data_IF_079630473711
#
_entry.id   IF_079630473711
#
_cell.length_a   1.000
_cell.length_b   1.000
_cell.length_c   1.000
_cell.angle_alpha   90.00
_cell.angle_beta   90.00
_cell.angle_gamma   90.00
#
_symmetry.space_group_name_H-M   'P 1'
#
loop_
_entity.id
_entity.type
_entity.pdbx_description
1 polymer ?
#
# COMPACT_ATOMS: atom_id res chain seq x y z
N UNK A 1 -86.31 -224.19 -29.33
CA UNK A 1 -87.17 -224.83 -30.35
C UNK A 1 -85.65 -224.83 -31.16
N UNK A 2 -84.30 -225.00 -32.11
CA UNK A 2 -83.64 -224.97 -33.29
C UNK A 2 -83.72 -223.75 -34.17
N UNK A 3 -83.38 -222.65 -34.17
CA UNK A 3 -83.05 -221.94 -35.68
C UNK A 3 -81.88 -221.23 -35.95
N UNK A 4 -81.31 -221.57 -36.98
CA UNK A 4 -79.93 -222.06 -38.00
C UNK A 4 -78.92 -220.86 -38.00
N UNK A 5 -77.68 -221.49 -38.10
CA UNK A 5 -76.32 -220.65 -37.83
C UNK A 5 -76.13 -219.52 -38.32
N UNK A 6 -76.82 -219.13 -39.71
CA UNK A 6 -76.92 -217.78 -40.82
C UNK A 6 -76.74 -216.93 -40.69
N UNK A 7 -78.22 -216.29 -39.56
CA UNK A 7 -78.45 -215.22 -39.85
C UNK A 7 -77.74 -214.39 -38.62
N UNK A 8 -77.20 -214.57 -37.63
CA UNK A 8 -76.63 -214.28 -36.32
C UNK A 8 -74.88 -213.69 -37.23
N UNK A 9 -74.56 -214.02 -38.70
CA UNK A 9 -73.48 -213.42 -38.55
C UNK A 9 -73.66 -212.46 -39.47
N UNK A 10 -74.62 -212.02 -39.78
CA UNK A 10 -74.84 -210.74 -40.64
C UNK A 10 -75.18 -209.63 -39.36
N UNK A 11 -75.70 -209.69 -38.72
CA UNK A 11 -76.23 -208.83 -37.90
C UNK A 11 -74.67 -208.52 -36.87
N UNK A 12 -74.09 -209.11 -36.25
CA UNK A 12 -72.72 -208.53 -35.72
C UNK A 12 -72.29 -207.92 -36.69
N UNK A 13 -71.94 -207.88 -38.23
CA UNK A 13 -71.50 -206.94 -39.33
C UNK A 13 -71.83 -205.55 -39.17
N UNK A 14 -73.15 -205.02 -38.83
CA UNK A 14 -73.90 -203.96 -38.96
C UNK A 14 -73.20 -202.93 -37.79
N UNK A 15 -73.00 -203.91 -36.48
CA UNK A 15 -72.97 -203.42 -35.65
C UNK A 15 -71.75 -202.72 -35.38
N UNK A 16 -70.50 -203.22 -36.03
CA UNK A 16 -69.00 -203.34 -36.32
C UNK A 16 -68.81 -201.67 -36.87
N UNK A 17 -69.39 -201.51 -38.01
CA UNK A 17 -69.33 -200.18 -38.89
C UNK A 17 -70.17 -198.96 -37.89
N UNK A 18 -71.21 -199.70 -37.17
CA UNK A 18 -71.65 -198.27 -36.22
C UNK A 18 -70.86 -197.89 -35.60
N UNK A 19 -69.99 -198.74 -34.39
CA UNK A 19 -69.08 -198.26 -33.32
C UNK A 19 -67.69 -197.43 -34.14
N UNK A 20 -67.15 -198.01 -35.62
CA UNK A 20 -66.13 -197.31 -35.82
C UNK A 20 -66.30 -195.44 -36.54
N UNK A 21 -67.49 -195.04 -36.91
CA UNK A 21 -68.59 -194.25 -37.17
C UNK A 21 -68.27 -193.40 -36.27
N UNK A 22 -68.91 -193.57 -34.68
CA UNK A 22 -68.52 -192.97 -33.45
C UNK A 22 -67.23 -192.45 -33.31
N UNK A 23 -66.57 -193.55 -32.98
CA UNK A 23 -64.95 -193.56 -32.86
C UNK A 23 -64.75 -192.01 -33.34
N UNK A 24 -65.02 -191.69 -34.57
CA UNK A 24 -64.63 -190.83 -35.62
C UNK A 24 -64.71 -189.38 -35.35
N UNK A 25 -66.47 -189.25 -34.59
CA UNK A 25 -67.11 -188.24 -34.26
C UNK A 25 -66.12 -188.29 -32.78
N UNK A 26 -66.03 -188.59 -31.96
CA UNK A 26 -64.79 -188.42 -30.70
C UNK A 26 -63.68 -187.84 -30.79
N UNK A 27 -63.24 -188.41 -31.92
CA UNK A 27 -61.85 -187.63 -32.33
C UNK A 27 -62.15 -186.20 -32.72
N UNK A 28 -63.57 -186.08 -33.72
CA UNK A 28 -63.54 -184.53 -34.30
C UNK A 28 -63.89 -183.45 -33.32
N UNK A 29 -64.72 -184.12 -32.01
CA UNK A 29 -64.81 -183.09 -30.81
C UNK A 29 -63.84 -182.64 -29.60
N UNK A 30 -62.95 -183.78 -29.98
CA UNK A 30 -61.56 -183.40 -28.96
C UNK A 30 -60.89 -182.47 -29.71
N UNK A 31 -60.92 -182.18 -31.10
CA UNK A 31 -59.92 -181.71 -31.90
C UNK A 31 -60.57 -180.43 -31.95
N UNK A 32 -61.41 -180.16 -31.97
CA UNK A 32 -62.59 -178.65 -32.15
C UNK A 32 -62.42 -178.16 -30.26
N UNK A 33 -62.42 -178.94 -29.31
CA UNK A 33 -62.18 -178.25 -27.89
C UNK A 33 -60.60 -177.62 -27.99
N UNK A 34 -59.16 -178.52 -28.31
CA UNK A 34 -58.84 -177.58 -28.25
C UNK A 34 -58.13 -176.61 -29.05
N UNK A 35 -59.17 -176.65 -30.51
CA UNK A 35 -59.14 -175.30 -31.19
C UNK A 35 -59.69 -174.44 -30.57
N UNK A 36 -60.60 -174.40 -29.38
CA UNK A 36 -61.51 -173.03 -28.87
C UNK A 36 -60.51 -173.04 -27.72
N UNK A 37 -60.01 -173.47 -27.08
CA UNK A 37 -58.91 -172.84 -26.07
C UNK A 37 -57.78 -172.33 -26.50
N UNK A 38 -57.11 -172.66 -27.42
CA UNK A 38 -55.92 -172.11 -28.75
C UNK A 38 -56.67 -170.75 -28.92
N UNK A 39 -57.96 -170.70 -29.16
CA UNK A 39 -58.59 -169.37 -29.87
C UNK A 39 -58.81 -168.21 -28.60
N UNK A 40 -59.00 -168.66 -27.19
CA UNK A 40 -59.32 -168.17 -26.09
C UNK A 40 -57.91 -167.41 -26.25
N UNK A 41 -56.93 -168.21 -26.24
CA UNK A 41 -55.30 -168.09 -25.47
C UNK A 41 -55.10 -166.41 -26.81
N UNK A 42 -54.75 -166.73 -27.94
CA UNK A 42 -54.72 -166.10 -28.73
C UNK A 42 -55.48 -164.91 -28.54
N UNK A 43 -56.48 -164.76 -28.50
CA UNK A 43 -57.74 -163.65 -28.04
C UNK A 43 -56.83 -162.78 -27.07
N UNK A 44 -56.67 -163.51 -26.12
CA UNK A 44 -55.96 -162.70 -24.77
C UNK A 44 -54.79 -161.62 -25.39
N UNK A 45 -54.01 -162.70 -25.55
CA UNK A 45 -52.55 -161.90 -26.10
C UNK A 45 -52.74 -161.42 -27.17
N UNK A 46 -53.52 -161.38 -28.01
CA UNK A 46 -53.79 -159.63 -29.10
C UNK A 46 -54.49 -158.49 -28.13
N UNK A 47 -55.45 -159.09 -26.73
CA UNK A 47 -55.59 -157.86 -25.98
C UNK A 47 -54.78 -157.04 -25.16
N UNK A 48 -53.65 -158.24 -24.87
CA UNK A 48 -52.15 -157.73 -24.13
C UNK A 48 -51.51 -156.90 -25.02
N UNK A 49 -51.55 -157.13 -26.36
CA UNK A 49 -50.74 -156.65 -27.17
C UNK A 49 -51.08 -155.53 -27.14
N UNK A 50 -52.38 -155.14 -27.57
CA UNK A 50 -53.26 -153.49 -27.76
C UNK A 50 -53.35 -152.73 -26.59
N UNK A 51 -53.35 -153.70 -24.93
CA UNK A 51 -53.26 -152.67 -24.43
C UNK A 51 -52.14 -152.08 -23.97
N UNK A 52 -50.81 -153.32 -24.34
CA UNK A 52 -49.32 -152.54 -24.35
C UNK A 52 -48.91 -151.69 -25.16
N UNK A 53 -49.11 -151.86 -26.49
CA UNK A 53 -49.15 -150.90 -27.23
C UNK A 53 -49.68 -149.61 -27.07
N UNK A 54 -51.25 -149.65 -26.80
CA UNK A 54 -51.89 -148.37 -26.32
C UNK A 54 -51.20 -147.60 -24.93
N UNK A 55 -51.21 -148.25 -24.29
CA UNK A 55 -49.52 -147.60 -23.23
C UNK A 55 -48.63 -147.50 -23.43
N UNK A 56 -47.82 -148.12 -24.20
CA UNK A 56 -46.70 -147.35 -24.57
C UNK A 56 -46.68 -146.43 -25.25
N UNK A 57 -48.06 -145.98 -26.03
CA UNK A 57 -48.23 -144.85 -26.83
C UNK A 57 -48.76 -143.57 -26.00
N UNK A 58 -49.19 -144.05 -24.69
CA UNK A 58 -49.66 -143.17 -23.67
C UNK A 58 -48.51 -142.58 -22.66
N UNK A 59 -47.20 -143.42 -22.63
CA UNK A 59 -46.11 -143.07 -22.12
C UNK A 59 -45.13 -142.30 -22.54
N UNK A 60 -45.16 -142.79 -24.18
CA UNK A 60 -44.67 -141.40 -25.18
C UNK A 60 -45.18 -140.38 -25.42
N UNK A 61 -46.41 -140.07 -24.91
CA UNK A 61 -47.01 -138.69 -25.04
C UNK A 61 -46.89 -138.64 -23.78
N UNK A 62 -47.24 -138.84 -22.53
CA UNK A 62 -46.81 -138.38 -21.49
C UNK A 62 -45.31 -137.31 -21.13
N UNK A 63 -44.32 -138.45 -21.57
CA UNK A 63 -43.30 -137.77 -22.18
C UNK A 63 -42.83 -136.43 -22.94
N UNK A 64 -43.67 -136.32 -23.97
CA UNK A 64 -43.65 -135.45 -24.96
C UNK A 64 -44.12 -134.23 -24.18
N UNK A 65 -45.29 -134.44 -23.03
CA UNK A 65 -45.95 -133.54 -22.49
C UNK A 65 -45.10 -132.89 -21.85
N UNK A 66 -44.46 -133.48 -20.65
CA UNK A 66 -43.53 -132.95 -19.30
C UNK A 66 -42.40 -132.51 -20.70
N UNK A 67 -41.45 -132.79 -21.72
CA UNK A 67 -41.00 -132.11 -22.46
C UNK A 67 -41.04 -130.91 -22.21
N UNK A 68 -42.52 -130.60 -22.93
CA UNK A 68 -43.16 -129.40 -23.55
C UNK A 68 -43.29 -128.54 -22.12
N UNK A 69 -43.96 -129.16 -21.20
CA UNK A 69 -43.86 -128.09 -20.28
C UNK A 69 -42.61 -127.86 -18.92
N UNK A 70 -41.54 -128.61 -19.25
CA UNK A 70 -40.14 -128.07 -19.04
C UNK A 70 -39.65 -126.93 -20.13
N UNK A 71 -39.45 -127.36 -21.33
CA UNK A 71 -39.79 -126.19 -22.06
C UNK A 71 -40.42 -124.85 -22.04
N UNK A 72 -41.58 -125.39 -21.92
CA UNK A 72 -42.74 -123.70 -21.52
C UNK A 72 -41.96 -123.41 -20.23
N UNK A 73 -41.96 -123.73 -19.32
CA UNK A 73 -41.00 -123.60 -17.87
C UNK A 73 -39.64 -122.62 -18.23
N UNK A 74 -39.00 -122.84 -19.21
CA UNK A 74 -37.77 -122.20 -19.01
C UNK A 74 -38.05 -121.43 -20.26
N UNK A 75 -38.98 -121.38 -21.16
CA UNK A 75 -39.44 -120.51 -21.77
C UNK A 75 -39.83 -118.70 -20.75
N UNK A 76 -40.70 -119.25 -20.13
CA UNK A 76 -41.33 -118.31 -19.36
C UNK A 76 -40.31 -118.05 -18.41
N UNK A 77 -39.12 -118.75 -17.97
CA UNK A 77 -37.89 -117.94 -17.00
C UNK A 77 -37.18 -117.19 -17.71
N UNK A 78 -36.87 -117.38 -19.25
CA UNK A 78 -36.27 -116.37 -19.94
C UNK A 78 -37.45 -115.39 -20.41
N UNK A 79 -38.20 -115.68 -20.56
CA UNK A 79 -39.28 -113.98 -20.67
C UNK A 79 -39.02 -113.11 -19.34
N UNK A 80 -38.93 -113.80 -18.32
CA UNK A 80 -38.98 -113.33 -17.25
C UNK A 80 -37.67 -112.38 -16.69
N UNK A 81 -36.69 -113.08 -17.34
CA UNK A 81 -35.17 -112.55 -17.24
C UNK A 81 -34.88 -111.90 -18.67
N UNK A 82 -35.80 -111.84 -19.80
CA UNK A 82 -35.38 -110.55 -20.84
C UNK A 82 -36.38 -109.29 -20.57
N UNK A 83 -37.96 -109.45 -19.62
CA UNK A 83 -38.36 -108.89 -19.12
C UNK A 83 -37.49 -107.50 -18.03
N UNK A 84 -37.03 -108.57 -17.00
CA UNK A 84 -36.09 -107.55 -16.39
C UNK A 84 -34.86 -106.91 -16.86
N UNK A 85 -34.21 -107.43 -17.93
CA UNK A 85 -32.88 -106.84 -18.72
C UNK A 85 -33.17 -105.43 -19.46
N UNK A 86 -34.70 -105.66 -19.83
CA UNK A 86 -35.84 -104.82 -20.66
C UNK A 86 -35.89 -103.24 -19.97
N UNK A 87 -36.31 -103.75 -18.49
CA UNK A 87 -36.76 -102.95 -17.43
C UNK A 87 -35.29 -102.22 -16.83
N UNK A 88 -34.01 -103.14 -16.64
CA UNK A 88 -33.24 -102.45 -16.88
C UNK A 88 -32.52 -101.25 -17.28
N UNK A 89 -32.66 -101.93 -18.97
CA UNK A 89 -32.00 -100.83 -20.17
C UNK A 89 -33.08 -100.02 -20.16
N UNK A 90 -34.35 -99.60 -19.76
CA UNK A 90 -35.24 -98.81 -19.72
C UNK A 90 -34.78 -97.65 -18.55
N UNK A 91 -34.53 -98.18 -17.38
CA UNK A 91 -34.40 -97.40 -16.40
C UNK A 91 -32.77 -96.40 -17.01
N UNK A 92 -31.93 -97.31 -16.99
CA UNK A 92 -30.91 -96.60 -17.94
C UNK A 92 -30.34 -95.63 -18.56
N UNK A 93 -31.72 -95.96 -20.01
CA UNK A 93 -32.12 -94.64 -20.97
C UNK A 93 -32.56 -93.41 -19.94
N UNK A 94 -33.62 -93.91 -19.08
CA UNK A 94 -34.35 -92.56 -18.39
C UNK A 94 -33.52 -91.66 -17.11
N UNK A 95 -32.24 -92.48 -16.96
CA UNK A 95 -31.38 -91.72 -16.00
C UNK A 95 -30.35 -90.93 -17.40
N UNK A 96 -29.88 -91.27 -18.29
CA UNK A 96 -29.04 -91.02 -19.40
C UNK A 96 -30.03 -89.60 -20.02
N UNK A 97 -31.31 -89.26 -20.27
CA UNK A 97 -31.87 -88.92 -20.93
C UNK A 97 -31.84 -87.63 -20.07
N UNK A 98 -32.00 -87.77 -18.50
CA UNK A 98 -32.03 -86.69 -17.47
C UNK A 98 -31.09 -85.86 -17.43
N UNK A 99 -30.02 -86.57 -17.77
CA UNK A 99 -29.03 -86.01 -17.70
C UNK A 99 -28.22 -85.30 -18.91
N UNK A 100 -28.93 -85.78 -19.93
CA UNK A 100 -28.87 -85.00 -21.20
C UNK A 100 -29.79 -83.89 -21.20
N UNK A 101 -30.87 -83.53 -20.62
CA UNK A 101 -31.66 -82.32 -20.08
C UNK A 101 -30.83 -81.56 -19.02
N UNK A 102 -30.30 -82.16 -18.18
CA UNK A 102 -29.36 -81.31 -17.37
C UNK A 102 -28.21 -80.90 -18.27
N UNK A 103 -27.76 -81.29 -18.60
CA UNK A 103 -26.34 -80.93 -19.90
C UNK A 103 -26.58 -79.85 -20.53
N UNK A 104 -27.95 -79.99 -21.43
CA UNK A 104 -28.39 -78.84 -22.38
C UNK A 104 -28.80 -77.84 -21.34
N UNK A 105 -29.58 -77.59 -20.05
CA UNK A 105 -30.03 -76.42 -19.72
C UNK A 105 -28.44 -75.92 -18.84
N UNK A 106 -27.14 -76.07 -18.82
CA UNK A 106 -26.05 -76.23 -18.56
C UNK A 106 -25.40 -75.41 -19.57
N UNK A 107 -25.80 -76.22 -20.63
CA UNK A 107 -25.10 -75.69 -21.77
C UNK A 107 -25.48 -74.51 -22.49
N UNK A 108 -27.03 -74.30 -22.34
CA UNK A 108 -27.73 -73.38 -22.65
C UNK A 108 -27.59 -72.03 -21.30
N UNK A 109 -27.16 -72.11 -19.87
CA UNK A 109 -26.85 -71.13 -19.36
C UNK A 109 -25.33 -70.75 -19.25
N UNK A 110 -24.39 -71.63 -19.62
CA UNK A 110 -23.52 -71.04 -20.26
C UNK A 110 -23.60 -70.50 -21.20
N UNK A 111 -24.08 -70.62 -22.65
CA UNK A 111 -24.07 -69.52 -23.66
C UNK A 111 -24.75 -68.35 -23.67
N UNK A 112 -26.06 -68.25 -22.70
CA UNK A 112 -26.28 -66.96 -22.41
C UNK A 112 -25.35 -66.46 -21.37
N UNK A 113 -24.36 -67.05 -20.67
CA UNK A 113 -23.75 -65.94 -19.75
C UNK A 113 -22.48 -65.45 -20.84
N UNK A 114 -22.11 -66.34 -21.30
CA UNK A 114 -21.10 -66.03 -22.17
C UNK A 114 -21.63 -64.68 -23.48
N UNK A 115 -22.67 -64.74 -23.56
CA UNK A 115 -23.17 -64.11 -25.02
C UNK A 115 -23.31 -62.50 -23.39
N UNK A 116 -24.03 -62.30 -22.58
CA UNK A 116 -23.78 -61.63 -21.51
C UNK A 116 -22.58 -60.51 -21.62
N UNK A 117 -21.65 -61.54 -21.24
CA UNK A 117 -19.83 -61.23 -20.85
C UNK A 117 -19.58 -61.00 -21.85
N UNK A 118 -19.84 -61.66 -22.97
CA UNK A 118 -19.30 -61.00 -24.36
C UNK A 118 -19.78 -59.51 -24.69
N UNK A 119 -21.46 -59.14 -24.43
CA UNK A 119 -21.91 -58.39 -24.43
C UNK A 119 -21.37 -56.63 -23.51
N UNK A 120 -21.08 -57.20 -22.34
CA UNK A 120 -20.77 -56.36 -21.44
C UNK A 120 -19.13 -55.62 -21.88
N UNK A 121 -18.54 -56.57 -22.65
CA UNK A 121 -16.90 -56.82 -22.71
C UNK A 121 -16.69 -55.87 -24.36
N UNK A 122 -17.83 -55.68 -25.07
CA UNK A 122 -17.78 -54.82 -26.46
C UNK A 122 -18.88 -53.26 -26.11
N UNK A 123 -19.37 -53.44 -25.01
CA UNK A 123 -19.68 -52.03 -24.42
C UNK A 123 -18.82 -51.32 -23.40
N UNK A 124 -17.81 -52.23 -22.69
CA UNK A 124 -16.65 -51.51 -21.90
C UNK A 124 -15.69 -50.85 -23.08
N UNK A 125 -15.31 -51.90 -24.12
CA UNK A 125 -14.46 -51.56 -25.26
C UNK A 125 -14.84 -50.30 -26.06
N UNK A 126 -16.40 -49.91 -26.24
CA UNK A 126 -16.83 -49.18 -27.10
C UNK A 126 -16.58 -47.59 -25.85
N UNK A 127 -16.84 -47.57 -24.74
CA UNK A 127 -16.57 -46.87 -23.55
C UNK A 127 -15.02 -46.36 -23.75
N UNK A 128 -14.50 -47.66 -23.36
CA UNK A 128 -12.94 -46.91 -23.50
C UNK A 128 -12.55 -46.45 -24.50
N UNK A 129 -13.04 -46.61 -25.92
CA UNK A 129 -12.70 -45.82 -27.31
C UNK A 129 -12.97 -44.55 -27.03
N UNK A 130 -14.25 -44.44 -26.61
CA UNK A 130 -14.81 -43.09 -26.48
C UNK A 130 -13.83 -42.23 -25.24
N UNK A 131 -14.07 -42.60 -24.23
CA UNK A 131 -12.53 -42.04 -23.67
C UNK A 131 -11.58 -41.67 -23.97
N UNK A 132 -11.10 -42.60 -24.18
CA UNK A 132 -9.96 -42.18 -25.08
C UNK A 132 -9.67 -41.19 -25.94
N UNK A 133 -10.87 -41.38 -27.11
CA UNK A 133 -11.11 -39.79 -28.21
C UNK A 133 -11.02 -38.58 -27.07
N UNK A 134 -11.74 -38.34 -26.11
CA UNK A 134 -12.18 -37.61 -25.15
C UNK A 134 -10.51 -36.98 -24.58
N UNK A 135 -9.72 -37.71 -24.13
CA UNK A 135 -8.30 -37.56 -23.63
C UNK A 135 -7.59 -37.15 -24.43
N UNK A 136 -7.88 -37.74 -25.83
CA UNK A 136 -6.86 -37.21 -26.91
C UNK A 136 -7.64 -35.23 -27.28
N UNK A 137 -8.63 -35.16 -27.03
CA UNK A 137 -9.10 -34.24 -27.52
C UNK A 137 -8.61 -32.69 -26.32
N UNK A 138 -8.60 -32.94 -25.09
CA UNK A 138 -8.21 -32.35 -23.69
C UNK A 138 -7.02 -32.39 -24.03
N UNK A 139 -6.11 -33.06 -24.53
CA UNK A 139 -4.39 -33.32 -24.37
C UNK A 139 -4.39 -31.68 -25.44
N UNK A 140 -5.13 -32.24 -26.72
CA UNK A 140 -5.09 -30.80 -27.81
C UNK A 140 -5.08 -29.93 -27.42
N UNK A 141 -6.30 -29.61 -26.68
CA UNK A 141 -7.06 -28.06 -25.72
C UNK A 141 -5.80 -27.69 -24.85
N UNK A 142 -5.51 -28.32 -24.01
CA UNK A 142 -4.05 -28.02 -22.88
C UNK A 142 -3.07 -27.75 -24.37
N UNK A 143 -2.43 -28.44 -25.16
CA UNK A 143 -1.22 -27.79 -25.82
C UNK A 143 -1.60 -26.59 -26.33
N UNK A 144 -3.23 -26.35 -27.07
CA UNK A 144 -3.32 -24.81 -26.99
C UNK A 144 -3.36 -23.94 -26.42
N UNK A 145 -3.59 -24.18 -24.86
CA UNK A 145 -3.72 -23.02 -23.89
C UNK A 145 -2.34 -22.97 -23.22
N UNK A 146 -1.34 -24.25 -23.56
CA UNK A 146 0.02 -23.98 -22.91
C UNK A 146 0.52 -23.12 -24.22
N UNK A 147 0.40 -22.45 -25.38
CA UNK A 147 0.88 -22.23 -26.14
C UNK A 147 0.19 -20.41 -25.99
N UNK A 148 -0.77 -20.74 -25.68
CA UNK A 148 -1.13 -18.86 -25.21
C UNK A 148 -0.60 -18.26 -24.37
N UNK A 149 -0.60 -19.11 -23.20
CA UNK A 149 0.11 -18.32 -22.13
C UNK A 149 1.57 -18.28 -22.72
N UNK A 150 2.10 -19.07 -23.14
CA UNK A 150 3.54 -18.80 -23.38
C UNK A 150 3.47 -17.57 -24.28
N UNK A 151 2.80 -17.40 -25.64
CA UNK A 151 2.54 -15.70 -26.12
C UNK A 151 2.02 -14.73 -25.37
N UNK A 152 1.52 -15.24 -24.34
CA UNK A 152 1.06 -14.06 -23.61
C UNK A 152 2.63 -13.70 -22.70
N UNK A 153 2.73 -14.73 -21.90
CA UNK A 153 3.86 -14.13 -20.89
C UNK A 153 5.21 -13.27 -21.92
N UNK A 154 5.41 -13.96 -22.69
CA UNK A 154 6.32 -12.61 -23.83
C UNK A 154 6.09 -11.57 -24.07
N UNK A 155 4.64 -11.49 -23.96
CA UNK A 155 3.92 -9.95 -24.75
C UNK A 155 4.06 -8.96 -23.37
N UNK A 156 3.59 -9.85 -22.06
CA UNK A 156 3.98 -9.13 -20.83
C UNK A 156 5.05 -9.02 -20.36
N UNK A 157 6.08 -9.95 -20.71
CA UNK A 157 8.09 -9.63 -20.66
C UNK A 157 8.09 -8.55 -21.49
N UNK A 158 7.52 -8.31 -22.93
CA UNK A 158 8.12 -7.57 -23.58
C UNK A 158 7.37 -5.92 -23.22
N UNK A 159 6.30 -5.41 -23.04
CA UNK A 159 5.71 -4.53 -22.48
C UNK A 159 6.31 -4.21 -21.04
N UNK A 160 6.57 -5.42 -20.40
CA UNK A 160 7.77 -4.85 -18.74
C UNK A 160 8.77 -4.13 -18.84
N UNK A 161 9.26 -4.49 -19.84
CA UNK A 161 11.19 -4.46 -20.85
C UNK A 161 10.80 -2.76 -21.31
N UNK A 162 9.92 -2.78 -22.29
CA UNK A 162 10.00 -2.07 -22.79
C UNK A 162 8.82 -0.39 -22.13
N UNK A 163 8.37 -0.43 -20.78
CA UNK A 163 7.67 0.13 -19.73
C UNK A 163 8.79 0.88 -18.95
N UNK A 164 9.38 -0.14 -18.72
CA UNK A 164 10.64 -0.30 -17.33
C UNK A 164 11.69 0.98 -17.93
N UNK A 165 12.23 0.37 -19.59
CA UNK A 165 13.38 1.65 -19.83
C UNK A 165 12.66 2.52 -20.59
N UNK A 166 11.17 2.57 -21.01
CA UNK A 166 10.87 4.02 -21.21
C UNK A 166 10.73 5.23 -20.14
N UNK A 167 10.01 4.33 -19.29
CA UNK A 167 9.51 5.51 -17.99
C UNK A 167 10.59 5.64 -17.13
N UNK A 168 11.88 4.90 -16.92
CA UNK A 168 12.90 5.39 -16.26
C UNK A 168 13.73 6.13 -16.56
N UNK A 169 13.91 6.03 -17.79
CA UNK A 169 14.53 7.56 -18.95
C UNK A 169 13.74 8.10 -19.00
N UNK A 170 12.66 8.67 -19.36
CA UNK A 170 11.59 9.77 -18.98
C UNK A 170 11.66 10.24 -17.34
N UNK A 171 11.61 10.08 -16.30
CA UNK A 171 11.52 10.04 -15.03
C UNK A 171 12.86 10.29 -14.73
N UNK A 172 13.71 9.88 -14.78
CA UNK A 172 15.24 10.72 -14.31
C UNK A 172 15.59 12.17 -15.27
N UNK A 173 15.32 11.77 -16.93
CA UNK A 173 15.50 13.04 -17.53
C UNK A 173 14.35 13.90 -16.99
N UNK A 174 13.18 14.10 -16.60
CA UNK A 174 11.80 14.81 -15.53
C UNK A 174 12.94 15.32 -14.39
N UNK A 175 13.71 14.73 -13.70
CA UNK A 175 14.07 14.12 -12.26
C UNK A 175 15.00 15.49 -12.58
N UNK A 176 16.36 15.49 -13.48
CA UNK A 176 17.29 16.47 -13.93
C UNK A 176 16.98 17.82 -14.30
N UNK A 177 16.04 17.12 -15.00
CA UNK A 177 15.69 19.42 -15.82
C UNK A 177 14.92 20.03 -14.28
N UNK A 178 13.90 19.11 -13.09
CA UNK A 178 13.50 19.92 -12.47
C UNK A 178 14.58 20.21 -11.34
N UNK A 179 15.27 18.88 -11.24
CA UNK A 179 16.87 20.10 -10.35
C UNK A 179 17.61 20.85 -10.87
N UNK A 180 17.89 20.91 -12.39
CA UNK A 180 18.41 22.17 -13.20
C UNK A 180 17.35 23.60 -12.30
N UNK A 181 16.17 23.18 -12.55
CA UNK A 181 15.01 24.38 -12.33
C UNK A 181 15.02 24.93 -11.29
N UNK A 182 15.20 23.82 -10.19
CA UNK A 182 15.36 24.20 -8.87
C UNK A 182 16.93 25.29 -8.22
N UNK A 183 17.84 24.48 -8.88
CA UNK A 183 19.08 25.24 -8.92
C UNK A 183 19.53 26.79 -9.34
N UNK A 184 19.04 26.93 -10.59
CA UNK A 184 18.63 28.31 -11.21
C UNK A 184 17.82 28.86 -9.77
N UNK A 185 16.78 28.69 -10.19
CA UNK A 185 15.71 29.18 -8.55
C UNK A 185 16.71 29.62 -7.31
N UNK A 186 17.24 28.84 -6.88
CA UNK A 186 17.77 28.65 -5.74
C UNK A 186 19.24 29.52 -5.68
N UNK A 187 20.08 30.15 -7.16
CA UNK A 187 21.43 30.53 -7.75
C UNK A 187 20.16 32.14 -7.78
N UNK A 188 19.07 32.54 -8.01
CA UNK A 188 18.24 33.39 -8.35
C UNK A 188 17.94 33.93 -6.90
N UNK A 189 17.60 33.18 -5.87
CA UNK A 189 16.98 33.71 -4.83
C UNK A 189 17.98 34.35 -3.45
N UNK A 190 19.54 33.54 -3.40
CA UNK A 190 20.20 34.02 -3.06
C UNK A 190 20.97 35.23 -3.78
N UNK A 191 21.10 35.98 -5.16
CA UNK A 191 21.21 37.25 -5.72
C UNK A 191 20.13 37.74 -4.99
N UNK A 192 19.22 37.78 -4.70
CA UNK A 192 18.03 38.45 -4.21
C UNK A 192 18.48 38.97 -2.97
N UNK A 193 18.83 37.90 -2.38
CA UNK A 193 19.11 38.05 -0.49
C UNK A 193 20.09 39.04 -0.30
N UNK A 194 21.03 38.95 -1.32
CA UNK A 194 22.44 39.87 -1.47
C UNK A 194 22.25 41.54 -1.84
N UNK A 195 21.29 41.06 -2.79
CA UNK A 195 21.21 42.45 -3.16
C UNK A 195 20.29 43.38 -1.99
N UNK A 196 19.46 42.38 -1.39
CA UNK A 196 18.57 42.80 -0.09
C UNK A 196 18.94 43.74 0.50
N UNK A 197 20.31 42.93 1.38
CA UNK A 197 21.12 42.35 2.19
C UNK A 197 22.11 44.25 1.88
N UNK A 198 22.72 44.73 0.51
CA UNK A 198 22.91 45.78 0.32
C UNK A 198 22.25 46.58 0.28
N UNK A 199 20.57 46.94 -0.21
CA UNK A 199 20.18 47.87 0.01
C UNK A 199 19.94 48.58 1.16
N UNK A 200 20.06 47.05 2.60
CA UNK A 200 19.36 47.88 4.04
C UNK A 200 20.56 48.18 4.41
N UNK A 201 21.63 47.51 3.71
CA UNK A 201 22.92 48.73 4.53
C UNK A 201 23.43 50.22 3.72
N UNK A 202 22.78 50.00 2.83
CA UNK A 202 22.66 51.24 2.13
C UNK A 202 21.68 52.72 2.76
N UNK A 203 20.28 51.84 2.83
CA UNK A 203 19.13 52.69 3.53
C UNK A 203 20.10 52.88 5.45
N UNK A 204 20.55 51.79 5.76
CA UNK A 204 20.98 52.45 6.89
C UNK A 204 22.19 53.27 7.12
N UNK A 205 23.28 53.28 6.33
CA UNK A 205 23.83 54.83 5.88
C UNK A 205 22.99 55.87 5.91
N UNK A 206 22.18 55.99 5.01
CA UNK A 206 21.71 57.35 4.41
C UNK A 206 21.12 57.66 5.75
N UNK A 207 20.31 56.85 5.93
CA UNK A 207 19.57 57.03 7.99
C UNK A 207 20.46 57.44 8.70
N UNK A 208 21.62 57.25 8.82
CA UNK A 208 22.80 57.81 9.38
C UNK A 208 23.53 59.42 9.12
N UNK A 209 23.37 59.26 7.65
CA UNK A 209 23.90 60.86 7.11
C UNK A 209 22.50 61.66 7.39
N UNK A 210 21.34 61.13 7.15
CA UNK A 210 20.16 61.92 7.34
C UNK A 210 20.11 62.80 9.07
N UNK A 211 20.43 61.80 10.12
CA UNK A 211 20.26 62.12 10.96
C UNK A 211 21.63 63.06 11.37
N UNK A 212 22.69 63.02 10.99
CA UNK A 212 23.93 63.63 10.64
C UNK A 212 23.53 65.01 10.28
N UNK A 213 23.25 65.10 9.18
CA UNK A 213 23.23 66.25 8.51
C UNK A 213 21.92 67.39 9.42
N UNK A 214 21.07 66.92 9.92
CA UNK A 214 19.56 66.99 11.12
C UNK A 214 20.52 67.95 12.38
N UNK A 215 21.79 67.47 12.57
CA UNK A 215 22.33 68.18 13.46
C UNK A 215 23.33 69.28 13.30
N UNK A 216 23.71 69.03 11.95
CA UNK A 216 24.38 69.90 11.56
C UNK A 216 23.51 71.35 11.50
N UNK A 217 22.19 70.85 10.92
CA UNK A 217 20.87 72.15 10.27
C UNK A 217 21.04 72.64 11.87
N UNK A 218 20.75 71.85 12.65
CA UNK A 218 20.01 72.69 14.17
C UNK A 218 21.11 73.69 14.31
N UNK A 219 22.70 72.80 14.34
CA UNK A 219 23.96 73.40 14.78
C UNK A 219 23.80 74.83 14.21
N UNK A 220 24.25 74.66 12.86
CA UNK A 220 24.04 76.22 12.16
C UNK A 220 22.97 77.16 12.35
N UNK A 221 21.66 76.78 12.72
CA UNK A 221 20.30 77.51 12.80
C UNK A 221 20.31 78.35 13.93
N UNK A 222 21.19 77.13 15.44
CA UNK A 222 21.61 77.96 16.20
C UNK A 222 22.74 79.26 15.92
N UNK A 223 23.56 79.15 15.43
CA UNK A 223 24.20 80.27 15.24
C UNK A 223 24.00 81.33 14.89
N UNK A 224 23.29 81.07 13.96
CA UNK A 224 22.61 81.54 12.65
C UNK A 224 21.54 82.91 13.72
N UNK A 225 20.57 82.44 14.88
CA UNK A 225 19.61 82.80 15.43
C UNK A 225 20.70 83.55 16.51
N UNK A 226 21.84 83.10 17.00
CA UNK A 226 22.43 84.11 18.11
C UNK A 226 23.53 85.24 16.88
N UNK A 227 23.80 85.10 15.58
CA UNK A 227 24.26 86.13 15.12
C UNK A 227 23.30 87.18 14.46
N UNK A 228 21.84 86.69 13.89
CA UNK A 228 21.01 87.52 13.96
C UNK A 228 20.62 88.71 15.21
N UNK A 229 20.50 88.29 16.40
CA UNK A 229 20.15 88.43 17.65
C UNK A 229 21.46 89.53 17.88
N UNK A 230 22.78 89.27 17.73
CA UNK A 230 23.93 90.03 17.94
C UNK A 230 23.65 91.18 16.98
N UNK A 231 23.04 91.03 15.31
CA UNK A 231 23.06 92.05 14.27
C UNK A 231 21.70 92.90 15.16
N UNK A 232 20.47 92.24 14.96
CA UNK A 232 19.37 93.02 16.11
C UNK A 232 19.97 94.46 16.85
N UNK A 233 21.02 93.14 17.96
CA UNK A 233 21.67 94.48 19.06
C UNK A 233 22.20 95.74 18.21
N UNK A 234 23.42 95.30 17.06
CA UNK A 234 24.29 96.25 16.79
C UNK A 234 23.07 97.20 16.35
N UNK A 235 21.98 96.95 15.21
CA UNK A 235 21.38 97.61 14.91
C UNK A 235 20.65 98.65 15.19
N UNK A 236 20.24 98.49 15.87
CA UNK A 236 19.38 98.90 17.53
C UNK A 236 20.49 100.14 18.14
N UNK A 237 21.32 100.25 18.39
CA UNK A 237 22.94 100.50 18.51
C UNK A 237 22.43 102.43 17.74
N UNK A 238 22.46 101.74 16.66
CA UNK A 238 22.75 102.84 15.52
C UNK A 238 22.10 104.10 15.93
N UNK A 239 20.97 104.69 17.00
CA UNK A 239 19.56 105.25 17.06
C UNK A 239 20.36 105.67 18.50
N UNK A 240 20.89 105.22 18.87
CA UNK A 240 21.54 106.03 20.36
C UNK A 240 22.81 105.57 20.60
N UNK A 241 23.91 106.66 20.75
CA UNK A 241 25.36 106.85 20.69
C UNK A 241 25.88 105.51 21.73
N UNK A 242 25.06 105.82 22.83
CA UNK A 242 24.91 105.44 24.59
C UNK A 242 24.68 104.00 24.71
N UNK A 243 24.28 103.24 23.23
CA UNK A 243 23.72 101.80 23.45
C UNK A 243 25.31 101.31 23.36
N UNK A 244 25.85 101.66 22.46
CA UNK A 244 27.15 101.06 22.12
C UNK A 244 27.88 100.22 23.65
N UNK A 245 27.75 101.06 24.88
CA UNK A 245 28.07 100.70 25.69
C UNK A 245 27.58 99.79 26.87
N UNK A 246 26.20 99.47 26.28
CA UNK A 246 25.37 98.51 26.52
C UNK A 246 23.92 99.35 27.06
N UNK A 247 23.13 98.12 27.09
CA UNK A 247 21.28 99.25 27.55
C UNK A 247 21.28 99.85 28.31
N UNK A 248 22.20 99.26 29.64
CA UNK A 248 22.06 99.83 30.88
C UNK A 248 22.94 100.74 30.98
N UNK A 249 23.73 101.52 30.28
CA UNK A 249 24.64 102.91 30.21
C UNK A 249 23.59 104.24 29.67
N UNK A 250 22.70 103.48 28.56
CA UNK A 250 21.59 104.48 28.44
C UNK A 250 20.35 104.65 29.37
N UNK A 251 20.31 104.09 29.88
CA UNK A 251 19.39 104.00 31.27
C UNK A 251 20.06 104.89 32.32
N UNK A 252 21.76 104.38 32.69
CA UNK A 252 22.18 105.21 33.65
C UNK A 252 21.83 106.79 33.71
N UNK A 253 22.69 106.93 32.17
CA UNK A 253 22.83 108.34 31.78
C UNK A 253 21.68 109.26 31.99
N UNK A 254 20.26 108.19 31.36
CA UNK A 254 19.39 109.31 31.92
C UNK A 254 18.61 109.33 33.00
N UNK A 255 19.34 107.95 34.05
CA UNK A 255 18.86 108.87 35.37
C UNK A 255 19.74 109.63 36.39
N UNK A 256 20.75 110.00 35.47
CA UNK A 256 21.94 110.70 35.96
C UNK A 256 21.44 112.11 35.98
N UNK A 257 20.96 112.40 34.34
CA UNK A 257 20.08 113.59 33.93
C UNK A 257 18.96 114.11 34.93
N UNK A 258 18.38 112.82 35.35
CA UNK A 258 17.36 113.14 36.28
C UNK A 258 17.47 113.79 37.71
N UNK A 259 18.68 112.95 37.85
CA UNK A 259 18.96 113.34 39.34
C UNK A 259 19.84 114.80 39.34
N UNK A 260 20.36 114.76 38.37
CA UNK A 260 20.94 116.46 38.15
C UNK A 260 20.15 117.50 38.10
N UNK A 261 18.77 117.18 37.39
CA UNK A 261 17.70 118.18 37.15
C UNK A 261 16.69 118.14 38.42
N UNK A 262 16.77 117.51 39.28
CA UNK A 262 16.36 117.45 40.56
C UNK A 262 17.63 117.98 41.74
N UNK A 263 18.73 118.59 41.40
CA UNK A 263 19.54 119.04 42.04
C UNK A 263 20.11 118.58 43.12
N UNK A 264 19.84 116.59 42.85
CA UNK A 264 20.60 116.16 43.53
C UNK A 264 22.07 116.03 43.43
N UNK A 265 22.49 116.00 42.43
CA UNK A 265 24.46 116.47 41.83
C UNK A 265 24.79 117.86 42.30
N UNK A 266 25.79 118.27 42.37
CA UNK A 266 26.62 119.26 43.08
C UNK A 266 27.02 119.87 41.51
N UNK A 267 27.71 118.70 40.56
CA UNK A 267 27.65 118.74 39.30
C UNK A 267 27.74 117.74 38.62
N UNK A 268 26.71 117.91 37.35
CA UNK A 268 27.02 116.44 36.86
C UNK A 268 28.01 115.63 36.50
N UNK A 269 27.71 114.40 36.76
CA UNK A 269 28.93 113.25 36.44
C UNK A 269 29.21 113.37 34.53
N UNK A 270 30.53 113.41 34.14
CA UNK A 270 30.70 113.27 32.83
C UNK A 270 31.18 111.60 32.77
N UNK A 271 30.04 110.73 31.96
CA UNK A 271 30.87 109.66 31.30
C UNK A 271 29.60 109.49 30.47
N UNK A 272 29.86 108.06 29.53
CA UNK A 272 31.23 107.09 29.73
C UNK A 272 32.28 107.79 28.93
N UNK A 273 33.59 107.95 29.52
CA UNK A 273 34.54 108.77 29.27
C UNK A 273 34.86 108.38 27.82
N UNK A 274 34.52 107.12 26.93
CA UNK A 274 34.76 107.12 25.53
C UNK A 274 33.83 107.75 24.79
N UNK A 275 32.28 108.52 25.54
CA UNK A 275 31.97 109.44 24.76
C UNK A 275 32.64 110.84 24.25
N UNK A 276 33.58 111.20 25.30
CA UNK A 276 33.99 112.29 25.30
C UNK A 276 35.41 111.98 24.29
N UNK A 277 35.45 111.11 24.02
CA UNK A 277 37.06 111.16 23.46
C UNK A 277 36.50 111.40 22.11
N UNK A 278 37.08 111.89 21.37
CA UNK A 278 37.79 112.48 19.49
C UNK A 278 39.08 111.83 19.00
N UNK A 279 38.82 110.46 17.89
CA UNK A 279 40.00 110.47 17.39
C UNK A 279 40.46 111.65 16.36
N UNK A 280 41.55 111.89 15.68
CA UNK A 280 41.80 112.14 14.53
C UNK A 280 41.70 112.05 13.55
N UNK A 281 42.34 110.45 13.64
CA UNK A 281 42.05 109.70 12.28
C UNK A 281 42.01 108.15 13.08
N UNK A 282 40.70 107.69 12.34
CA UNK A 282 40.51 106.43 12.74
C UNK A 282 41.06 105.60 12.61
N UNK A 283 41.79 105.61 12.29
CA UNK A 283 43.36 104.23 11.90
C UNK A 283 44.12 103.90 12.91
N UNK A 284 43.87 105.06 13.62
CA UNK A 284 44.26 104.95 15.56
C UNK A 284 43.45 104.19 16.43
N UNK A 285 42.02 104.13 15.86
CA UNK A 285 40.99 103.71 16.90
C UNK A 285 41.58 102.48 17.62
N UNK A 286 42.39 101.38 17.12
CA UNK A 286 42.08 99.99 17.67
C UNK A 286 43.41 100.09 18.87
N UNK A 287 44.63 100.90 18.59
CA UNK A 287 45.78 100.98 19.38
C UNK A 287 45.41 102.20 20.58
N UNK A 288 44.50 102.90 20.09
CA UNK A 288 43.70 103.52 21.34
C UNK A 288 42.78 102.88 22.52
N UNK A 289 42.10 102.13 21.59
CA UNK A 289 40.97 100.80 22.22
C UNK A 289 41.88 100.02 23.24
N UNK A 290 42.88 99.79 22.60
CA UNK A 290 43.64 98.70 23.58
C UNK A 290 44.38 99.31 24.48
N UNK A 291 44.40 100.42 24.81
CA UNK A 291 45.17 101.14 25.86
C UNK A 291 44.04 101.44 27.19
N UNK A 292 43.24 102.02 26.54
CA UNK A 292 42.05 102.39 27.44
C UNK A 292 40.97 101.16 27.90
N UNK A 293 40.97 99.80 27.52
CA UNK A 293 39.89 99.68 27.69
C UNK A 293 38.86 99.50 29.05
N UNK A 294 39.03 99.02 30.02
CA UNK A 294 37.80 99.42 30.81
C UNK A 294 37.53 101.03 31.19
N UNK A 295 38.83 102.14 30.87
CA UNK A 295 38.34 103.16 31.42
C UNK A 295 37.54 104.10 30.58
N UNK A 296 37.27 103.35 29.16
CA UNK A 296 36.15 103.60 28.06
C UNK A 296 35.12 104.10 28.78
N UNK A 297 34.85 103.02 29.98
CA UNK A 297 33.05 103.01 30.36
C UNK A 297 33.25 104.17 31.81
N UNK A 298 34.37 104.33 31.88
CA UNK A 298 34.61 105.14 33.49
C UNK A 298 33.97 106.61 33.72
N UNK A 299 32.63 106.88 34.81
CA UNK A 299 32.59 108.47 34.99
C UNK A 299 33.47 109.22 35.58
N UNK A 300 33.58 110.52 35.64
CA UNK A 300 34.51 111.55 36.35
C UNK A 300 33.30 112.34 37.07
N UNK A 301 33.82 112.07 38.13
CA UNK A 301 32.19 113.23 39.27
C UNK A 301 33.25 114.20 39.90
N UNK A 302 33.23 115.44 40.14
CA UNK A 302 33.54 116.67 40.89
C UNK A 302 34.20 116.19 42.54
N UNK A 303 33.41 115.72 43.28
CA UNK A 303 33.42 115.64 44.65
C UNK A 303 33.24 113.94 45.26
N UNK A 304 33.06 114.06 46.08
CA UNK A 304 33.02 112.93 46.78
C UNK A 304 31.74 112.36 47.63
N UNK A 305 30.84 113.66 47.18
CA UNK A 305 29.20 113.29 47.52
C UNK A 305 28.34 112.53 46.38
N UNK A 306 28.97 113.44 45.28
CA UNK A 306 28.49 113.28 44.01
C UNK A 306 28.71 111.37 43.66
N UNK A 307 29.89 111.43 44.13
CA UNK A 307 30.47 109.68 43.90
C UNK A 307 29.76 108.63 44.29
N UNK A 308 29.75 109.26 45.74
CA UNK A 308 28.48 108.01 46.67
C UNK A 308 26.91 108.14 45.44
N UNK A 309 26.42 109.06 45.07
CA UNK A 309 25.17 108.82 44.46
C UNK A 309 25.59 108.52 43.54
N UNK A 310 26.30 108.11 42.55
CA UNK A 310 26.61 107.60 41.52
C UNK A 310 27.02 106.20 41.66
N UNK A 311 27.47 105.76 42.83
CA UNK A 311 27.98 104.39 43.35
C UNK A 311 26.47 103.73 43.85
N UNK A 312 25.82 104.60 43.98
CA UNK A 312 24.42 103.86 44.44
C UNK A 312 23.48 104.03 43.54
N UNK A 313 23.62 104.96 42.71
CA UNK A 313 22.54 104.69 41.07
C UNK A 313 23.25 103.55 40.65
N UNK A 314 24.49 103.32 40.03
CA UNK A 314 24.91 101.99 39.52
C UNK A 314 24.93 101.01 39.99
N UNK A 315 25.21 100.92 41.57
CA UNK A 315 24.61 99.45 42.22
C UNK A 315 23.39 99.12 42.16
N UNK A 316 22.07 99.77 41.54
CA UNK A 316 20.88 99.52 41.97
C UNK A 316 20.89 98.89 40.29
N UNK A 317 21.62 99.12 39.19
CA UNK A 317 21.13 99.14 37.68
C UNK A 317 22.18 97.65 37.56
N UNK A 318 23.04 97.72 37.86
CA UNK A 318 23.88 96.98 38.09
C UNK A 318 24.03 95.82 38.83
N UNK A 319 22.66 94.91 38.43
CA UNK A 319 22.96 93.68 39.63
C UNK A 319 22.82 92.53 39.03
N UNK A 320 22.54 91.95 38.01
CA UNK A 320 22.98 90.62 37.48
C UNK A 320 24.41 90.22 37.32
N UNK A 321 24.60 88.91 37.55
CA UNK A 321 25.68 88.35 37.74
C UNK A 321 26.29 88.55 36.35
N UNK A 322 25.94 88.86 34.85
CA UNK A 322 25.93 89.31 33.61
C UNK A 322 26.50 90.51 33.82
N UNK A 323 26.28 91.37 34.53
CA UNK A 323 26.40 92.90 34.36
C UNK A 323 27.78 93.34 35.63
N UNK A 324 28.26 92.78 36.37
CA UNK A 324 29.04 92.83 37.65
C UNK A 324 30.35 93.29 36.84
N UNK A 325 30.96 92.09 35.83
CA UNK A 325 32.22 92.80 34.98
C UNK A 325 31.77 93.86 34.09
N UNK A 326 30.30 94.46 33.84
CA UNK A 326 30.49 95.68 33.19
C UNK A 326 30.33 97.19 33.78
N UNK A 327 30.44 96.55 35.30
CA UNK A 327 30.26 97.92 36.23
C UNK A 327 31.09 99.36 35.58
N UNK A 328 30.77 100.24 35.36
CA UNK A 328 31.72 101.38 35.32
C UNK A 328 32.58 101.86 36.48
N UNK A 329 33.50 102.10 35.99
CA UNK A 329 34.89 102.61 37.02
C UNK A 329 34.44 104.04 37.60
N UNK A 330 34.53 104.68 38.42
CA UNK A 330 33.84 106.15 39.20
C UNK A 330 35.38 106.91 39.52
N UNK A 331 35.48 107.62 38.78
CA UNK A 331 36.67 108.51 38.99
C UNK A 331 36.54 109.64 39.93
N UNK A 332 37.06 110.39 40.90
CA UNK A 332 36.66 111.29 41.43
C UNK A 332 37.84 112.40 41.36
N UNK A 333 37.45 113.35 41.03
CA UNK A 333 38.45 114.56 40.32
C UNK A 333 37.65 115.69 40.45
N UNK A 334 38.31 116.72 40.91
CA UNK A 334 37.66 118.07 41.06
C UNK A 334 38.05 118.52 39.44
N UNK A 335 36.96 119.01 39.20
CA UNK A 335 36.62 119.50 37.41
C UNK A 335 37.35 121.16 37.45
N UNK A 336 38.67 120.91 36.85
CA UNK A 336 39.51 121.71 36.67
C UNK A 336 40.02 121.94 35.02
N UNK A 337 40.36 123.45 34.91
CA UNK A 337 40.24 123.44 33.52
C UNK A 337 41.74 122.10 32.77
N UNK A 338 41.84 121.83 31.85
CA UNK A 338 42.86 121.49 31.01
C UNK A 338 44.44 121.86 31.20
N UNK A 339 44.88 121.22 31.98
CA UNK A 339 46.38 121.09 32.44
C UNK A 339 47.41 121.24 31.05
N UNK A 340 48.13 122.27 31.52
CA UNK A 340 49.05 122.42 30.43
C UNK A 340 50.35 121.50 29.85
N UNK A 341 50.29 120.09 29.71
CA UNK A 341 51.59 119.36 29.25
C UNK A 341 52.23 119.25 28.38
N UNK A 342 52.12 120.47 27.84
CA UNK A 342 53.29 120.58 26.68
C UNK A 342 54.49 120.52 27.17
N UNK A 343 55.15 120.82 27.94
CA UNK A 343 56.18 120.69 28.20
C UNK A 343 56.57 119.59 29.32
N UNK A 344 55.99 118.42 29.54
CA UNK A 344 56.20 117.34 30.12
C UNK A 344 55.48 116.33 29.32
N UNK A 345 55.31 116.39 27.35
CA UNK A 345 55.13 115.72 27.05
C UNK A 345 56.11 114.68 26.16
N UNK A 346 55.66 113.59 25.94
CA UNK A 346 56.76 112.65 25.01
C UNK A 346 56.75 113.08 23.70
N UNK A 347 58.11 113.95 22.82
CA UNK A 347 58.24 114.02 21.43
C UNK A 347 58.62 112.61 20.62
N UNK A 348 58.31 112.63 19.89
CA UNK A 348 59.13 111.76 18.62
C UNK A 348 58.81 111.98 17.32
N UNK A 349 60.13 111.84 16.59
CA UNK A 349 59.99 112.07 15.34
C UNK A 349 58.74 110.88 14.09
N UNK A 350 58.98 110.00 14.71
CA UNK A 350 58.21 108.56 14.46
C UNK A 350 57.19 108.23 14.73
N UNK A 351 56.57 108.59 15.78
CA UNK A 351 55.34 107.84 16.53
C UNK A 351 54.30 109.16 17.64
N UNK A 352 53.53 109.11 17.17
CA UNK A 352 52.37 109.94 17.61
C UNK A 352 52.05 109.46 19.29
N UNK A 353 52.02 110.58 20.16
CA UNK A 353 51.49 110.06 21.64
C UNK A 353 50.76 110.01 21.75
N UNK A 354 49.88 109.45 22.87
CA UNK A 354 48.38 109.00 23.38
C UNK A 354 47.37 110.49 23.03
N UNK A 355 48.30 111.79 23.51
CA UNK A 355 47.23 112.81 23.63
C UNK A 355 47.42 113.82 22.25
N UNK A 356 48.34 113.27 21.46
CA UNK A 356 48.00 113.76 19.76
C UNK A 356 47.41 112.93 18.77
N UNK A 357 46.99 111.97 19.59
CA UNK A 357 46.07 111.05 18.71
C UNK A 357 44.51 111.63 18.92
N UNK A 358 44.48 112.01 20.35
CA UNK A 358 42.88 112.78 20.69
C UNK A 358 42.55 114.35 19.97
N UNK A 359 41.71 114.38 19.74
CA UNK A 359 40.90 115.72 19.71
C UNK A 359 39.73 116.22 20.93
N UNK A 360 40.16 116.83 21.64
CA UNK A 360 40.19 117.36 22.83
C UNK A 360 39.18 118.59 23.09
N UNK A 361 37.92 118.63 22.70
CA UNK A 361 37.51 120.02 22.87
C UNK A 361 37.49 121.03 24.55
N UNK A 362 37.63 121.76 24.40
CA UNK A 362 37.16 122.49 25.86
C UNK A 362 36.30 122.14 26.62
N UNK A 363 35.16 121.95 26.28
CA UNK A 363 33.90 121.29 26.71
C UNK A 363 34.51 119.87 27.59
N UNK A 364 35.33 118.97 27.03
CA UNK A 364 35.92 117.57 27.42
C UNK A 364 37.07 117.58 28.33
N UNK A 365 37.19 118.92 28.65
CA UNK A 365 38.38 119.35 29.88
C UNK A 365 38.31 118.50 31.37
N UNK A 366 37.06 118.50 31.76
CA UNK A 366 37.00 117.44 32.96
C UNK A 366 37.55 115.83 32.62
N UNK A 367 37.49 115.08 31.21
CA UNK A 367 37.47 113.62 31.19
C UNK A 367 39.19 113.44 30.81
N UNK A 368 39.57 114.72 29.97
CA UNK A 368 40.84 114.63 29.06
C UNK A 368 42.03 114.52 30.28
N UNK A 369 41.58 115.05 31.78
CA UNK A 369 42.71 115.88 32.70
C UNK A 369 42.74 114.30 33.57
#
# INVERSE_FOLDING_TARGET
MTLSKKEKGELFKSYKTELEKYRKEVETVELIRNNVDIKKQLTNELYWTGINETRKDLDEKMAKLDANEKNIENCSDEIVNIKREIDEISGQKAELDERLQNFDSIAQQMQNDYQKTKNEAEDLRSQLIKKESDVNVIKREVNIRESEIKDISKKIDYIEKNSRDCQEMNFEKRIEKLNEEMNEKKIEKNSFKSKLAELQQLKDQYDKEKVHINEEIRKNQAQMNASQSELQRLTVSDNNRLRRYGSKYAELNEQIDLLYKNRKFHRKPFGPIGEYIRLKDNADAYAVECLLKKMLYAYVVDNGNDANILKDLVSRLFTSPNDIPKKPTIIIRKFVPLHDVSRSQAISPHYKNFLQLLNIKSEDSPVAN
#
